data_IF_657373298543
#
_entry.id   IF_657373298543
#
_cell.length_a   1.000
_cell.length_b   1.000
_cell.length_c   1.000
_cell.angle_alpha   90.00
_cell.angle_beta   90.00
_cell.angle_gamma   90.00
#
_symmetry.space_group_name_H-M   'P 1'
#
loop_
_entity.id
_entity.type
_entity.pdbx_description
1 polymer ?
#
# COMPACT_ATOMS: atom_id res chain seq x y z
N UNK A 1 -44.08 20.58 20.51
CA UNK A 1 -43.18 19.79 20.06
C UNK A 1 -41.86 20.02 19.29
N UNK A 2 -41.79 21.20 19.05
CA UNK A 2 -41.39 21.61 18.65
C UNK A 2 -39.90 22.55 19.38
N UNK A 3 -40.69 23.00 20.11
CA UNK A 3 -39.84 24.21 21.33
C UNK A 3 -39.47 23.07 22.63
N UNK A 4 -40.08 21.83 22.68
CA UNK A 4 -39.66 20.85 23.70
C UNK A 4 -38.30 20.44 23.11
N UNK A 5 -38.42 19.79 21.62
CA UNK A 5 -37.02 19.46 21.09
C UNK A 5 -35.84 20.35 21.32
N UNK A 6 -36.09 21.04 21.06
CA UNK A 6 -35.09 22.45 21.29
C UNK A 6 -34.76 22.36 22.91
N UNK A 7 -35.42 22.34 23.76
CA UNK A 7 -35.07 22.38 24.75
C UNK A 7 -34.14 21.04 25.49
N UNK A 8 -34.51 20.15 24.57
CA UNK A 8 -34.19 18.31 25.05
C UNK A 8 -32.78 18.65 24.49
N UNK A 9 -32.35 18.91 23.29
CA UNK A 9 -30.97 19.60 22.74
C UNK A 9 -30.24 19.91 23.08
N UNK A 10 -30.61 20.98 24.20
CA UNK A 10 -29.97 22.31 24.90
C UNK A 10 -29.59 21.66 26.22
N UNK A 11 -30.13 20.47 26.96
CA UNK A 11 -29.71 20.07 27.77
C UNK A 11 -28.66 19.11 28.08
N UNK A 12 -28.82 18.21 26.67
CA UNK A 12 -27.72 17.43 26.67
C UNK A 12 -27.03 17.44 25.63
N UNK A 13 -26.54 18.23 25.26
CA UNK A 13 -25.79 17.92 24.08
C UNK A 13 -23.96 17.30 24.38
N UNK A 14 -23.68 17.05 25.34
CA UNK A 14 -22.78 16.06 25.52
C UNK A 14 -23.27 14.39 25.40
N UNK A 15 -23.91 14.53 26.01
CA UNK A 15 -25.11 12.79 25.43
C UNK A 15 -24.72 12.73 24.10
N UNK A 16 -25.10 13.73 23.35
CA UNK A 16 -25.61 13.74 21.71
C UNK A 16 -24.20 12.98 20.88
N UNK A 17 -23.03 14.11 21.41
CA UNK A 17 -21.83 13.82 20.90
C UNK A 17 -21.28 13.09 21.27
N UNK A 18 -21.55 12.20 22.28
CA UNK A 18 -20.59 10.97 22.69
C UNK A 18 -21.56 9.82 21.76
N UNK A 19 -22.21 9.83 21.73
CA UNK A 19 -23.23 8.52 20.43
C UNK A 19 -22.75 8.86 19.14
N UNK A 20 -22.53 10.35 18.76
CA UNK A 20 -22.22 10.41 17.36
C UNK A 20 -20.49 9.97 17.70
N UNK A 21 -19.69 10.55 18.25
CA UNK A 21 -18.35 9.92 18.22
C UNK A 21 -18.36 8.15 18.58
N UNK A 22 -19.16 7.48 19.15
CA UNK A 22 -19.28 6.01 19.02
C UNK A 22 -19.36 5.52 17.60
N UNK A 23 -20.33 6.14 17.43
CA UNK A 23 -20.93 5.45 15.67
C UNK A 23 -20.30 5.41 15.24
N UNK A 24 -19.38 7.20 14.85
CA UNK A 24 -18.47 7.35 13.99
C UNK A 24 -17.01 6.09 14.06
N UNK A 25 -16.86 6.03 15.45
CA UNK A 25 -15.67 5.11 15.82
C UNK A 25 -15.83 3.40 14.87
N UNK A 26 -17.52 3.00 15.45
CA UNK A 26 -17.37 1.89 15.25
C UNK A 26 -17.39 1.63 13.44
N UNK A 27 -17.94 2.47 12.72
CA UNK A 27 -17.92 2.84 11.23
C UNK A 27 -16.65 2.93 10.63
N UNK A 28 -16.14 3.77 11.71
CA UNK A 28 -14.27 3.91 11.07
C UNK A 28 -13.35 2.48 11.18
N UNK A 29 -13.58 1.78 12.27
CA UNK A 29 -13.32 0.52 12.86
C UNK A 29 -14.24 -0.40 11.29
N UNK A 30 -15.01 -0.73 10.94
CA UNK A 30 -15.38 -1.52 10.20
C UNK A 30 -15.09 -1.26 8.75
N UNK A 31 -14.30 -0.22 8.35
CA UNK A 31 -13.78 0.65 7.23
C UNK A 31 -12.54 -0.12 7.58
N UNK A 32 -11.69 0.53 8.34
CA UNK A 32 -10.47 0.03 7.86
C UNK A 32 -9.79 -1.44 8.05
N UNK A 33 -11.02 -2.00 9.13
CA UNK A 33 -10.28 -3.68 8.82
C UNK A 33 -11.16 -4.35 7.11
N UNK A 34 -11.53 -3.80 6.60
CA UNK A 34 -12.51 -3.65 5.36
C UNK A 34 -11.64 -3.54 4.05
N UNK A 35 -11.22 -2.02 4.51
CA UNK A 35 -10.29 -1.79 3.99
C UNK A 35 -8.34 -1.97 3.65
N UNK A 36 -8.31 -2.41 4.68
CA UNK A 36 -6.88 -3.03 4.78
C UNK A 36 -6.64 -4.81 4.43
N UNK A 37 -8.05 -5.63 4.36
CA UNK A 37 -8.29 -7.06 4.24
C UNK A 37 -8.41 -6.96 2.84
N UNK A 38 -8.69 -5.72 1.99
CA UNK A 38 -8.92 -6.16 0.74
C UNK A 38 -7.73 -5.50 -0.04
N UNK A 39 -7.12 -4.67 0.65
CA UNK A 39 -5.43 -4.22 0.42
C UNK A 39 -4.32 -5.09 0.41
N UNK A 40 -4.39 -5.88 1.98
CA UNK A 40 -3.71 -7.23 1.74
C UNK A 40 -4.04 -8.54 1.08
N UNK A 41 -5.50 -8.24 0.60
CA UNK A 41 -6.03 -9.83 -0.29
C UNK A 41 -5.16 -9.63 -1.93
N UNK A 42 -5.66 -8.43 -2.67
CA UNK A 42 -4.93 -7.75 -3.31
C UNK A 42 -3.45 -7.70 -3.86
N UNK A 43 -2.41 -7.29 -2.62
CA UNK A 43 -1.49 -7.51 -2.71
C UNK A 43 -0.87 -8.83 -2.90
N UNK A 44 -1.20 -10.01 -1.78
CA UNK A 44 -1.06 -10.97 -1.67
C UNK A 44 -1.40 -11.37 -3.39
N UNK A 45 -2.42 -11.53 -3.67
CA UNK A 45 -3.10 -12.13 -4.67
C UNK A 45 -1.83 -11.29 -6.25
N UNK A 46 -1.72 -10.54 -6.09
CA UNK A 46 -0.28 -9.64 -7.52
C UNK A 46 0.85 -11.00 -7.61
N UNK A 47 0.98 -10.90 -6.17
CA UNK A 47 2.32 -11.48 -5.84
C UNK A 47 2.22 -13.08 -6.23
N UNK A 48 1.42 -13.99 -5.86
CA UNK A 48 0.39 -14.83 -6.79
C UNK A 48 0.47 -15.31 -7.81
N UNK A 49 -0.06 -14.04 -8.65
CA UNK A 49 -0.72 -13.87 -10.19
C UNK A 49 0.83 -13.91 -10.83
N UNK A 50 1.57 -13.11 -10.32
CA UNK A 50 2.87 -12.51 -11.81
C UNK A 50 4.00 -14.04 -11.27
N UNK A 51 3.75 -15.28 -10.24
CA UNK A 51 4.28 -16.57 -10.31
C UNK A 51 3.41 -17.71 -10.58
N UNK A 52 2.34 -17.57 -11.17
CA UNK A 52 1.24 -18.90 -11.50
C UNK A 52 2.47 -19.86 -12.28
N UNK A 53 2.53 -20.72 -12.13
CA UNK A 53 3.12 -21.38 -12.91
C UNK A 53 4.69 -21.58 -13.14
N UNK A 54 5.32 -20.64 -12.06
CA UNK A 54 7.08 -20.69 -12.25
C UNK A 54 7.68 -20.78 -11.11
N UNK A 55 8.90 -21.21 -10.90
CA UNK A 55 9.70 -21.26 -10.03
C UNK A 55 10.92 -20.06 -10.17
N UNK A 56 11.34 -19.93 -9.29
CA UNK A 56 12.26 -18.45 -8.90
C UNK A 56 13.71 -19.09 -8.74
N UNK A 57 14.74 -18.89 -8.85
CA UNK A 57 15.88 -18.92 -8.50
C UNK A 57 16.69 -17.61 -8.73
N UNK A 58 17.43 -17.43 -7.66
CA UNK A 58 18.38 -16.42 -7.26
C UNK A 58 19.95 -16.80 -8.02
N UNK A 59 20.00 -15.78 -9.26
CA UNK A 59 21.86 -15.83 -9.91
C UNK A 59 22.21 -15.02 -9.37
N UNK A 60 23.62 -14.83 -8.90
CA UNK A 60 24.66 -14.11 -8.28
C UNK A 60 26.09 -14.73 -9.11
N UNK A 61 26.37 -13.59 -9.15
CA UNK A 61 27.99 -13.68 -9.31
C UNK A 61 28.88 -14.34 -8.16
N UNK A 62 30.21 -15.18 -8.50
CA UNK A 62 30.87 -15.82 -7.44
C UNK A 62 32.43 -15.19 -7.18
N UNK A 63 32.02 -13.53 -7.76
CA UNK A 63 33.16 -12.54 -7.61
C UNK A 63 33.13 -11.86 -6.73
N UNK A 64 32.59 -12.25 -5.31
CA UNK A 64 32.39 -12.05 -4.43
C UNK A 64 34.33 -10.95 -2.90
N UNK A 65 35.37 -11.65 -3.91
CA UNK A 65 36.22 -11.51 -3.18
C UNK A 65 36.98 -10.03 -4.21
N UNK A 66 36.94 -9.30 -3.29
CA UNK A 66 37.78 -7.83 -4.10
C UNK A 66 38.95 -8.14 -4.99
N UNK A 67 39.54 -8.74 -4.53
CA UNK A 67 40.93 -9.00 -4.92
C UNK A 67 41.10 -9.64 -6.78
N UNK A 68 40.40 -11.18 -6.39
CA UNK A 68 39.57 -11.89 -7.45
C UNK A 68 38.52 -10.68 -8.59
N UNK A 69 37.57 -10.16 -8.06
CA UNK A 69 36.88 -9.30 -8.67
C UNK A 69 37.52 -8.18 -9.38
N UNK A 70 38.96 -7.56 -8.86
CA UNK A 70 39.67 -6.22 -9.52
C UNK A 70 40.37 -7.12 -10.68
N UNK A 71 40.79 -8.64 -10.71
CA UNK A 71 41.97 -9.08 -11.00
C UNK A 71 40.87 -9.66 -12.85
N UNK A 72 39.91 -10.04 -12.64
CA UNK A 72 38.60 -10.57 -13.42
C UNK A 72 38.37 -9.09 -14.31
N UNK A 73 38.20 -7.95 -13.87
CA UNK A 73 37.92 -6.86 -14.42
C UNK A 73 39.36 -6.57 -15.32
N UNK A 74 40.49 -6.54 -14.89
CA UNK A 74 41.73 -6.11 -15.39
C UNK A 74 41.72 -7.14 -16.45
N UNK A 75 41.35 -8.46 -16.51
CA UNK A 75 41.62 -9.63 -17.84
C UNK A 75 40.95 -9.45 -19.44
N UNK A 76 41.57 -9.61 -19.99
CA UNK A 76 41.36 -8.88 -21.40
C UNK A 76 39.72 -9.78 -21.73
N UNK A 77 38.63 -9.00 -21.80
CA UNK A 77 37.12 -9.64 -22.08
C UNK A 77 36.51 -9.80 -20.74
N UNK A 78 37.01 -9.60 -19.83
CA UNK A 78 36.43 -10.20 -18.66
C UNK A 78 34.70 -9.35 -18.16
N UNK A 79 34.74 -7.97 -18.87
CA UNK A 79 33.86 -7.53 -18.43
C UNK A 79 32.90 -7.88 -19.46
N UNK A 80 33.56 -7.97 -21.09
CA UNK A 80 32.49 -8.27 -21.80
C UNK A 80 32.22 -9.52 -21.98
N UNK A 81 32.57 -10.32 -21.27
CA UNK A 81 32.11 -11.54 -21.23
C UNK A 81 31.20 -11.84 -20.38
N UNK A 82 30.78 -10.67 -19.05
CA UNK A 82 29.60 -10.53 -18.07
C UNK A 82 28.51 -9.90 -18.87
N UNK A 83 28.83 -9.17 -19.79
CA UNK A 83 27.84 -8.34 -20.45
C UNK A 83 27.59 -9.28 -21.55
N UNK A 84 27.79 -9.96 -22.30
CA UNK A 84 27.05 -11.23 -23.48
C UNK A 84 26.31 -12.04 -22.47
N UNK A 85 26.69 -12.39 -21.09
CA UNK A 85 25.88 -13.49 -20.48
C UNK A 85 25.04 -12.76 -20.16
N UNK A 86 24.46 -11.53 -19.81
CA UNK A 86 23.50 -11.29 -19.59
C UNK A 86 22.42 -10.71 -20.73
N UNK A 87 23.31 -10.20 -21.89
CA UNK A 87 22.71 -10.54 -23.11
C UNK A 87 21.99 -11.90 -23.48
N UNK A 88 22.49 -12.92 -23.15
CA UNK A 88 22.14 -14.94 -23.38
C UNK A 88 20.69 -14.64 -22.50
N UNK A 89 21.07 -14.26 -21.12
CA UNK A 89 19.83 -14.24 -19.77
C UNK A 89 18.57 -13.52 -20.43
N UNK A 90 18.52 -12.26 -20.65
CA UNK A 90 17.62 -11.22 -20.89
C UNK A 90 17.03 -11.83 -22.54
N UNK A 91 17.74 -12.36 -23.41
CA UNK A 91 17.24 -12.79 -24.74
C UNK A 91 16.57 -14.31 -24.62
N UNK A 92 16.92 -14.80 -23.31
CA UNK A 92 16.54 -16.22 -23.08
C UNK A 92 14.78 -16.90 -23.66
N UNK A 93 14.36 -17.45 -24.45
CA UNK A 93 12.71 -18.10 -24.42
C UNK A 93 12.39 -18.86 -23.48
N UNK A 94 13.05 -19.36 -22.27
CA UNK A 94 13.28 -20.76 -21.91
C UNK A 94 12.79 -20.24 -20.25
N UNK A 95 12.93 -18.92 -19.92
CA UNK A 95 12.64 -18.34 -19.07
C UNK A 95 12.54 -16.99 -18.83
N UNK A 96 12.16 -16.17 -18.00
CA UNK A 96 12.73 -14.74 -17.75
C UNK A 96 13.58 -14.13 -16.44
N UNK A 97 14.08 -13.44 -16.82
CA UNK A 97 14.99 -12.70 -16.06
C UNK A 97 14.91 -11.52 -15.38
N UNK A 98 14.09 -11.29 -14.50
CA UNK A 98 13.87 -9.82 -13.79
C UNK A 98 15.66 -9.59 -12.66
N UNK A 99 16.08 -8.84 -13.94
CA UNK A 99 17.02 -7.84 -13.01
C UNK A 99 16.76 -6.65 -12.27
N UNK A 100 17.19 -5.92 -11.08
CA UNK A 100 16.59 -5.07 -10.33
C UNK A 100 17.84 -4.95 -8.92
N UNK A 101 18.22 -3.83 -9.10
CA UNK A 101 19.08 -3.15 -7.92
C UNK A 101 18.63 -1.60 -7.22
N UNK A 102 19.11 -2.24 -6.38
CA UNK A 102 18.22 -0.59 -5.48
C UNK A 102 19.92 0.30 -5.00
N UNK A 103 20.30 0.91 -5.80
CA UNK A 103 21.33 2.00 -5.61
C UNK A 103 20.84 2.88 -5.45
N UNK A 104 21.44 4.03 -4.66
CA UNK A 104 20.85 5.58 -4.44
C UNK A 104 21.45 6.16 -6.09
N UNK A 105 21.23 7.39 -6.62
CA UNK A 105 21.51 8.24 -7.24
C UNK A 105 21.88 9.47 -7.02
N UNK A 106 23.13 10.41 -7.03
CA UNK A 106 23.45 11.43 -6.66
C UNK A 106 22.82 12.38 -7.82
N UNK A 107 21.63 13.25 -7.16
CA UNK A 107 21.51 13.95 -8.42
C UNK A 107 21.58 15.46 -8.02
N UNK A 108 22.07 16.31 -9.06
CA UNK A 108 22.28 17.92 -9.09
C UNK A 108 21.27 18.90 -8.81
N UNK A 109 21.21 19.80 -7.82
CA UNK A 109 20.34 20.79 -7.82
C UNK A 109 19.33 20.06 -7.27
N UNK A 110 19.19 18.97 -6.12
CA UNK A 110 17.44 18.45 -6.68
C UNK A 110 16.25 19.52 -5.95
N UNK A 111 15.62 19.59 -6.19
CA UNK A 111 14.61 21.00 -5.74
C UNK A 111 13.59 20.27 -5.01
N UNK A 112 13.42 18.98 -4.42
CA UNK A 112 12.73 18.58 -3.46
C UNK A 112 12.56 18.62 -1.89
N UNK A 113 12.46 17.78 -0.82
CA UNK A 113 12.49 18.49 -0.05
C UNK A 113 13.67 17.73 1.30
N UNK A 114 13.43 17.94 2.16
CA UNK A 114 14.12 16.71 3.19
C UNK A 114 13.43 15.48 3.50
N UNK A 115 12.44 15.38 2.74
CA UNK A 115 11.54 14.17 3.16
C UNK A 115 11.93 13.15 1.77
N UNK A 116 12.11 13.48 0.65
CA UNK A 116 13.00 12.33 0.00
C UNK A 116 14.97 12.23 0.44
N UNK A 117 15.50 12.62 0.92
CA UNK A 117 16.92 12.22 1.92
C UNK A 117 16.78 11.32 2.43
N UNK A 118 15.94 10.38 2.37
CA UNK A 118 15.99 9.11 3.59
C UNK A 118 16.81 8.04 2.85
N UNK A 119 17.56 7.00 3.27
CA UNK A 119 18.17 5.66 2.84
C UNK A 119 16.91 4.85 2.77
N UNK A 120 16.83 3.63 2.26
CA UNK A 120 16.13 2.38 2.25
C UNK A 120 15.62 2.08 3.55
N UNK A 121 14.36 1.78 3.65
CA UNK A 121 13.94 1.42 5.35
C UNK A 121 14.75 1.21 5.94
N UNK A 122 15.20 1.48 7.38
CA UNK A 122 15.91 0.63 8.54
C UNK A 122 16.81 0.95 8.32
N UNK A 123 17.87 1.78 7.64
CA UNK A 123 19.10 2.26 7.62
C UNK A 123 19.14 3.93 7.65
N UNK A 124 19.62 4.52 8.60
CA UNK A 124 20.28 6.08 8.71
C UNK A 124 19.07 6.94 9.31
N UNK A 125 19.63 8.50 9.44
CA UNK A 125 18.45 9.60 9.28
C UNK A 125 19.00 9.81 8.00
N UNK A 126 18.84 10.96 7.81
CA UNK A 126 18.32 11.81 6.44
C UNK A 126 19.78 12.03 6.01
N UNK A 127 19.70 11.91 4.54
CA UNK A 127 20.96 12.04 4.09
C UNK A 127 21.39 13.73 3.42
N UNK A 128 22.40 14.41 4.44
CA UNK A 128 22.90 16.22 4.25
C UNK A 128 23.04 15.80 2.55
N UNK A 129 22.77 16.73 2.02
CA UNK A 129 23.08 17.09 0.36
C UNK A 129 24.49 17.38 0.73
N UNK A 130 25.55 17.38 -0.41
CA UNK A 130 27.07 17.62 -0.81
C UNK A 130 27.37 18.52 -1.82
N UNK A 131 28.44 19.07 -1.70
CA UNK A 131 28.65 19.79 -3.14
C UNK A 131 29.53 18.57 -3.99
N UNK A 132 29.43 18.78 -4.86
CA UNK A 132 30.38 18.24 -6.15
C UNK A 132 31.65 18.53 -6.80
N UNK A 133 32.28 18.35 -7.40
CA UNK A 133 33.97 18.88 -7.59
C UNK A 133 34.02 20.38 -8.36
N UNK A 134 32.40 20.51 -8.30
CA UNK A 134 31.88 21.97 -9.09
C UNK A 134 31.92 22.66 -8.17
N UNK A 135 31.17 22.43 -6.95
CA UNK A 135 30.47 23.04 -6.14
C UNK A 135 29.06 23.42 -6.21
N UNK A 136 28.33 22.54 -7.49
CA UNK A 136 27.08 21.95 -6.97
C UNK A 136 26.49 21.25 -6.20
N UNK A 137 24.96 21.62 -5.66
CA UNK A 137 24.45 20.80 -4.55
C UNK A 137 24.16 19.23 -4.98
N UNK A 138 24.75 18.41 -4.59
CA UNK A 138 24.20 16.77 -4.90
C UNK A 138 23.47 16.58 -3.84
N UNK A 139 22.01 15.88 -4.17
CA UNK A 139 21.65 14.70 -2.96
C UNK A 139 21.50 13.33 -3.37
N UNK A 140 21.65 12.46 -2.72
CA UNK A 140 21.49 10.96 -2.98
C UNK A 140 19.90 10.95 -3.35
N UNK A 141 19.41 10.72 -3.92
CA UNK A 141 17.89 10.18 -4.15
C UNK A 141 17.90 8.36 -4.22
N UNK A 142 17.06 7.91 -3.61
CA UNK A 142 16.55 6.48 -4.15
C UNK A 142 15.98 5.89 -5.18
N UNK A 143 16.76 4.86 -5.31
CA UNK A 143 16.88 4.82 -7.24
C UNK A 143 16.85 3.14 -7.05
N UNK A 144 15.51 2.63 -8.28
CA UNK A 144 16.04 1.25 -8.90
C UNK A 144 16.19 1.28 -10.17
N UNK A 145 17.35 0.50 -10.42
CA UNK A 145 17.72 0.05 -11.78
C UNK A 145 17.22 -1.35 -11.63
N UNK A 146 16.48 -1.60 -13.22
CA UNK A 146 15.97 -2.48 -13.78
C UNK A 146 15.68 -3.14 -15.34
N UNK A 147 15.75 -4.07 -15.32
CA UNK A 147 15.70 -4.80 -17.21
C UNK A 147 13.94 -4.75 -17.45
N UNK A 148 13.95 -5.03 -18.28
CA UNK A 148 12.09 -4.92 -18.93
C UNK A 148 11.44 -6.44 -18.28
N UNK A 149 12.33 -7.18 -18.44
CA UNK A 149 11.35 -8.23 -17.19
C UNK A 149 11.09 -8.32 -16.09
N UNK A 150 12.08 -7.47 -15.76
CA UNK A 150 11.75 -7.07 -14.34
C UNK A 150 10.73 -6.20 -14.10
N UNK A 151 10.90 -4.83 -15.17
CA UNK A 151 9.50 -4.00 -14.91
C UNK A 151 7.88 -4.81 -15.45
N UNK A 152 8.05 -5.71 -16.08
CA UNK A 152 6.80 -6.70 -17.07
C UNK A 152 6.69 -7.80 -15.50
N UNK A 153 7.70 -8.29 -14.79
CA UNK A 153 7.08 -9.29 -13.81
C UNK A 153 6.76 -8.80 -12.53
N UNK A 154 7.34 -7.59 -11.92
CA UNK A 154 6.24 -7.09 -11.08
C UNK A 154 5.39 -6.08 -11.11
N UNK A 155 5.05 -5.94 -12.93
CA UNK A 155 3.71 -5.34 -13.15
C UNK A 155 3.69 -4.06 -12.91
N UNK A 156 4.54 -3.07 -13.14
CA UNK A 156 5.04 -1.49 -12.83
C UNK A 156 3.93 -0.96 -13.47
N UNK A 157 2.78 -0.41 -13.24
CA UNK A 157 1.73 0.35 -13.96
C UNK A 157 2.08 1.62 -14.09
N UNK A 158 1.59 2.68 -14.88
CA UNK A 158 1.83 4.04 -14.79
C UNK A 158 0.90 4.96 -14.66
N UNK A 159 0.68 6.29 -13.60
CA UNK A 159 -0.71 6.79 -13.94
C UNK A 159 -0.47 8.07 -14.48
N UNK A 160 0.92 8.12 -14.98
CA UNK A 160 1.39 9.56 -16.27
C UNK A 160 2.36 9.08 -17.04
N UNK A 161 2.17 9.36 -18.26
CA UNK A 161 2.97 9.47 -19.30
C UNK A 161 3.33 8.25 -20.25
N UNK A 162 4.46 8.44 -21.59
CA UNK A 162 4.01 7.63 -22.30
C UNK A 162 4.48 6.13 -21.82
N UNK A 163 5.07 6.19 -20.85
CA UNK A 163 6.00 4.98 -20.12
C UNK A 163 7.12 4.80 -21.14
N UNK A 164 8.00 3.91 -21.10
CA UNK A 164 9.48 3.47 -21.32
C UNK A 164 9.51 2.68 -22.77
N UNK A 165 10.54 3.06 -24.09
CA UNK A 165 11.07 2.41 -25.17
C UNK A 165 12.39 1.84 -24.51
N UNK A 166 11.98 0.27 -24.45
CA UNK A 166 13.27 0.13 -24.15
C UNK A 166 14.35 -0.11 -25.09
N UNK A 167 13.65 -0.30 -26.42
CA UNK A 167 14.94 -0.51 -27.11
C UNK A 167 15.89 0.99 -27.89
N UNK A 168 15.30 2.47 -26.96
CA UNK A 168 15.71 3.12 -27.65
C UNK A 168 16.49 3.85 -26.11
N UNK A 169 16.10 2.78 -25.16
CA UNK A 169 17.55 3.05 -23.86
C UNK A 169 18.83 2.68 -24.29
N UNK A 170 19.78 3.93 -24.71
CA UNK A 170 21.38 3.65 -24.77
C UNK A 170 22.03 4.42 -23.92
N UNK A 171 22.80 4.12 -23.16
CA UNK A 171 23.83 5.24 -22.10
C UNK A 171 24.79 5.99 -22.85
N UNK A 172 25.22 5.24 -24.05
CA UNK A 172 26.62 5.23 -25.04
C UNK A 172 26.01 6.63 -25.51
N UNK A 173 25.16 6.82 -26.12
CA UNK A 173 24.36 7.50 -26.88
C UNK A 173 24.30 9.17 -26.88
N UNK A 174 24.82 9.67 -25.49
CA UNK A 174 24.63 11.28 -25.12
C UNK A 174 23.29 11.64 -24.75
N UNK A 175 22.36 11.00 -25.61
CA UNK A 175 21.04 11.26 -25.68
C UNK A 175 19.99 11.16 -23.58
N UNK A 176 19.74 12.20 -23.78
CA UNK A 176 19.17 11.89 -21.77
C UNK A 176 18.12 10.41 -21.91
N UNK A 177 18.70 9.65 -20.77
CA UNK A 177 18.22 8.70 -20.29
C UNK A 177 16.70 8.26 -20.04
N UNK A 178 15.80 7.91 -20.60
CA UNK A 178 14.52 8.00 -20.07
C UNK A 178 14.45 7.39 -18.92
N UNK A 179 13.44 7.88 -18.08
CA UNK A 179 13.03 7.41 -16.44
C UNK A 179 12.20 7.75 -15.81
N UNK A 180 11.47 6.94 -14.89
CA UNK A 180 10.11 6.93 -14.12
C UNK A 180 10.30 7.45 -12.89
N UNK A 181 9.45 8.84 -12.81
CA UNK A 181 9.63 8.58 -11.39
C UNK A 181 8.35 8.54 -10.52
N UNK A 182 8.60 7.52 -9.06
CA UNK A 182 7.73 7.70 -8.30
C UNK A 182 6.41 8.60 -8.02
N UNK A 183 5.70 8.14 -7.37
CA UNK A 183 3.90 9.09 -7.23
C UNK A 183 4.19 10.27 -6.35
N UNK A 184 4.78 10.45 -5.67
CA UNK A 184 5.31 11.29 -4.61
C UNK A 184 6.63 12.21 -4.61
N UNK A 185 7.42 11.87 -5.93
CA UNK A 185 8.31 12.43 -6.59
C UNK A 185 7.94 13.12 -8.05
N UNK A 186 7.09 13.00 -8.49
CA UNK A 186 5.89 13.51 -9.24
C UNK A 186 5.56 15.15 -8.90
N UNK A 187 5.39 15.33 -8.01
CA UNK A 187 5.69 16.69 -7.73
C UNK A 187 6.69 17.60 -7.64
N UNK A 188 7.73 17.11 -7.81
CA UNK A 188 8.86 17.49 -8.12
C UNK A 188 9.11 17.77 -9.17
N UNK A 189 9.21 16.36 -9.95
CA UNK A 189 9.84 16.16 -11.51
C UNK A 189 8.57 15.85 -12.30
N UNK A 190 7.81 16.51 -13.27
CA UNK A 190 6.82 15.95 -13.88
C UNK A 190 7.56 15.70 -15.51
N UNK A 191 6.25 14.37 -16.03
CA UNK A 191 6.88 14.10 -17.32
C UNK A 191 7.63 15.02 -18.28
N UNK A 192 8.53 14.89 -18.35
CA UNK A 192 9.11 15.90 -19.74
C UNK A 192 10.58 16.18 -19.30
N UNK A 193 10.28 16.50 -17.51
CA UNK A 193 11.39 17.21 -17.04
C UNK A 193 12.87 16.49 -16.92
N UNK A 194 13.86 17.14 -17.33
CA UNK A 194 15.37 17.40 -17.36
C UNK A 194 15.95 16.72 -16.03
N UNK A 195 16.59 16.07 -15.52
CA UNK A 195 17.67 16.17 -14.18
C UNK A 195 18.65 15.46 -14.65
N UNK A 196 20.24 16.13 -14.25
CA UNK A 196 21.41 15.30 -14.40
C UNK A 196 21.39 14.72 -13.01
N UNK A 197 22.48 13.49 -13.12
CA UNK A 197 22.66 12.50 -12.04
C UNK A 197 23.73 11.54 -12.33
N UNK A 198 23.96 10.91 -11.40
CA UNK A 198 25.31 9.94 -11.32
C UNK A 198 24.92 8.40 -11.52
N UNK A 199 25.57 7.66 -12.29
CA UNK A 199 25.45 6.14 -12.02
C UNK A 199 26.46 5.30 -12.18
N UNK A 200 26.61 4.91 -10.97
CA UNK A 200 28.53 4.12 -11.23
C UNK A 200 29.34 4.88 -11.10
N UNK A 201 29.48 6.15 -10.81
CA UNK A 201 30.07 7.46 -10.75
C UNK A 201 30.23 7.82 -11.94
N UNK A 202 29.15 7.64 -13.40
CA UNK A 202 29.31 8.45 -14.46
C UNK A 202 28.12 9.26 -14.86
N UNK A 203 28.33 10.63 -14.96
CA UNK A 203 27.67 11.54 -14.97
C UNK A 203 26.19 11.45 -16.14
N UNK A 204 24.83 11.26 -16.13
CA UNK A 204 24.11 10.91 -17.10
C UNK A 204 22.57 12.43 -16.67
N UNK A 205 22.68 12.90 -18.16
CA UNK A 205 21.48 13.32 -18.31
C UNK A 205 19.85 12.43 -18.04
N UNK A 206 18.97 12.50 -17.38
CA UNK A 206 17.99 11.56 -17.64
C UNK A 206 16.49 12.71 -17.86
N UNK A 207 15.48 11.89 -18.40
CA UNK A 207 14.38 12.54 -18.78
C UNK A 207 13.16 12.20 -18.44
N UNK A 208 12.42 12.75 -17.60
CA UNK A 208 11.42 11.34 -17.27
C UNK A 208 10.20 11.49 -18.09
N UNK A 209 10.09 10.22 -18.29
CA UNK A 209 8.95 10.04 -19.42
C UNK A 209 7.94 9.21 -18.86
N UNK A 210 7.43 9.09 -17.50
CA UNK A 210 6.35 8.45 -16.79
C UNK A 210 6.45 8.65 -15.57
N UNK A 211 5.42 8.66 -14.77
CA UNK A 211 4.89 8.94 -13.42
C UNK A 211 4.43 7.33 -12.82
N UNK A 212 5.02 6.48 -12.07
CA UNK A 212 4.63 5.16 -11.50
C UNK A 212 3.05 5.58 -10.72
N UNK A 213 2.37 4.51 -10.55
CA UNK A 213 1.24 4.16 -9.87
C UNK A 213 1.68 4.13 -8.34
N UNK A 214 1.00 4.88 -7.21
CA UNK A 214 1.39 4.80 -6.07
C UNK A 214 1.35 3.31 -5.45
N UNK A 215 0.38 2.27 -6.08
CA UNK A 215 0.59 0.43 -5.98
C UNK A 215 1.70 -0.13 -6.40
N UNK A 216 2.15 0.61 -6.95
CA UNK A 216 3.79 -0.19 -7.67
C UNK A 216 5.10 -0.83 -6.95
N UNK A 217 5.37 -1.67 -6.32
CA UNK A 217 6.06 -2.33 -5.44
C UNK A 217 6.51 -3.13 -6.12
N UNK A 218 7.78 -3.58 -6.27
CA UNK A 218 8.94 -4.30 -6.00
C UNK A 218 9.26 -5.11 -4.89
N UNK A 219 9.73 -6.67 -5.01
CA UNK A 219 10.66 -7.49 -3.89
C UNK A 219 12.05 -7.59 -4.09
N UNK A 220 12.76 -6.62 -2.89
CA UNK A 220 14.07 -6.74 -2.82
C UNK A 220 13.97 -8.06 -2.52
N UNK A 221 15.34 -9.08 -2.72
CA UNK A 221 15.82 -10.56 -1.08
C UNK A 221 15.76 -9.73 0.09
N UNK A 222 14.77 -10.36 0.87
CA UNK A 222 15.10 -9.27 2.42
C UNK A 222 13.83 -8.81 2.56
N UNK A 223 13.28 -7.98 1.84
CA UNK A 223 12.02 -7.08 2.05
C UNK A 223 11.24 -7.59 1.45
N UNK A 224 9.62 -7.41 2.07
CA UNK A 224 8.52 -8.25 2.24
C UNK A 224 7.55 -7.48 0.97
N UNK A 225 8.05 -6.13 0.60
CA UNK A 225 7.55 -5.09 -0.73
C UNK A 225 8.45 -3.82 -0.45
N UNK A 226 8.41 -3.59 -1.69
CA UNK A 226 9.55 -2.46 -1.24
C UNK A 226 8.62 -1.14 -2.44
N UNK A 227 7.60 -0.12 -1.73
CA UNK A 227 7.03 0.90 -2.74
C UNK A 227 8.11 1.22 -3.40
N UNK A 228 7.44 2.34 -4.61
CA UNK A 228 8.58 2.69 -5.85
C UNK A 228 7.71 4.57 -5.53
N UNK A 229 7.07 4.58 -4.93
CA UNK A 229 6.51 5.96 -4.74
C UNK A 229 7.24 7.27 -4.59
N UNK A 230 8.64 6.85 -3.83
CA UNK A 230 9.89 7.86 -3.38
C UNK A 230 10.87 7.80 -4.19
N UNK A 231 10.66 6.88 -5.27
CA UNK A 231 12.41 6.29 -6.05
C UNK A 231 12.06 6.96 -7.33
N UNK A 232 13.45 7.14 -8.28
CA UNK A 232 14.04 6.90 -9.41
C UNK A 232 14.00 5.54 -9.88
N UNK A 233 12.91 5.45 -11.26
CA UNK A 233 13.55 4.14 -11.85
C UNK A 233 13.70 4.52 -13.21
N UNK A 234 15.09 3.84 -12.92
CA UNK A 234 15.88 3.61 -14.09
C UNK A 234 15.99 2.45 -15.25
N UNK A 235 15.80 2.89 -16.39
CA UNK A 235 15.73 1.12 -17.43
C UNK A 235 17.13 0.95 -17.75
N UNK A 236 17.56 -0.46 -17.46
CA UNK A 236 18.60 -0.77 -17.99
C UNK A 236 18.44 -0.59 -19.54
N UNK A 237 19.70 -0.78 -20.05
CA UNK A 237 19.48 -0.73 -21.51
C UNK A 237 19.26 -2.15 -22.03
N UNK A 238 18.69 -2.51 -23.12
CA UNK A 238 18.08 -4.21 -23.79
C UNK A 238 18.79 -4.96 -23.74
N UNK A 239 20.36 -4.51 -23.82
CA UNK A 239 21.10 -5.41 -24.28
C UNK A 239 22.73 -4.19 -24.16
N UNK A 240 24.11 -5.11 -23.49
CA UNK A 240 25.13 -4.04 -23.32
C UNK A 240 25.99 -4.33 -24.77
N UNK A 241 25.45 -5.27 -25.57
CA UNK A 241 26.46 -5.46 -26.84
C UNK A 241 28.07 -5.31 -26.51
N UNK A 242 28.16 -6.21 -26.05
CA UNK A 242 29.97 -6.50 -25.34
C UNK A 242 30.67 -5.20 -25.29
N UNK A 243 29.66 -4.45 -24.77
CA UNK A 243 30.33 -2.62 -23.74
C UNK A 243 30.60 -2.19 -25.42
N UNK A 244 30.30 -2.22 -26.41
CA UNK A 244 30.49 -1.47 -28.06
C UNK A 244 30.02 0.21 -27.56
N UNK A 245 30.56 1.29 -27.41
CA UNK A 245 30.22 2.42 -27.41
C UNK A 245 30.06 2.92 -26.04
N UNK A 246 30.38 2.03 -24.74
CA UNK A 246 30.57 2.34 -23.62
C UNK A 246 31.54 2.64 -23.06
N UNK A 247 31.87 3.89 -22.18
CA UNK A 247 33.13 3.85 -21.07
C UNK A 247 33.31 2.60 -21.00
N UNK A 248 34.00 2.02 -20.20
CA UNK A 248 34.51 1.38 -19.59
C UNK A 248 33.99 0.64 -18.00
N UNK A 249 34.53 2.07 -17.27
CA UNK A 249 33.92 2.04 -16.36
C UNK A 249 32.78 1.89 -16.06
N UNK A 250 31.60 2.77 -16.85
CA UNK A 250 30.40 2.30 -16.81
C UNK A 250 30.18 1.06 -17.58
N UNK A 251 30.35 0.30 -18.13
CA UNK A 251 29.81 -1.01 -18.52
C UNK A 251 30.35 -2.29 -17.34
N UNK A 252 31.35 -1.77 -16.95
CA UNK A 252 31.55 -2.57 -15.81
C UNK A 252 30.72 -2.27 -15.07
N UNK A 253 30.08 -1.30 -14.44
CA UNK A 253 28.84 -1.13 -13.50
C UNK A 253 28.24 -1.60 -14.00
N UNK A 254 27.62 -1.26 -15.35
CA UNK A 254 26.17 -1.99 -15.33
C UNK A 254 26.29 -3.79 -15.53
N UNK A 255 27.54 -4.12 -16.14
CA UNK A 255 27.48 -5.85 -16.32
C UNK A 255 27.00 -6.21 -15.28
N UNK A 256 28.02 -6.03 -13.91
CA UNK A 256 27.96 -6.70 -13.05
C UNK A 256 26.76 -6.26 -11.96
N UNK A 257 26.08 -5.50 -12.12
CA UNK A 257 24.92 -4.92 -11.55
C UNK A 257 23.75 -5.72 -12.50
N UNK A 258 23.35 -5.83 -13.74
CA UNK A 258 22.56 -6.51 -14.46
C UNK A 258 22.27 -7.93 -14.39
N UNK A 259 23.96 -8.71 -14.80
CA UNK A 259 23.92 -9.94 -14.17
C UNK A 259 23.45 -10.86 -13.21
N UNK A 260 23.31 -9.99 -11.96
CA UNK A 260 22.31 -10.17 -10.35
C UNK A 260 21.50 -10.15 -10.58
N UNK A 261 20.23 -11.28 -10.41
CA UNK A 261 19.07 -11.36 -10.77
C UNK A 261 18.22 -12.57 -10.30
N UNK A 262 17.20 -12.67 -10.87
CA UNK A 262 16.30 -14.01 -10.53
C UNK A 262 15.83 -14.26 -11.82
N UNK A 263 16.02 -15.67 -11.99
CA UNK A 263 15.73 -16.51 -12.72
C UNK A 263 13.93 -17.16 -12.66
N UNK A 264 12.93 -16.39 -13.08
CA UNK A 264 11.32 -17.01 -13.44
C UNK A 264 11.34 -18.57 -14.48
N UNK A 265 11.84 -19.44 -14.13
CA UNK A 265 11.38 -20.55 -15.09
C UNK A 265 9.72 -21.49 -14.63
N UNK A 266 9.72 -21.62 -15.86
CA UNK A 266 8.15 -22.11 -15.71
C UNK A 266 8.52 -23.68 -14.91
N UNK A 267 7.25 -23.18 -13.93
CA UNK A 267 6.98 -24.88 -13.40
C UNK A 267 7.11 -26.26 -13.87
N UNK A 268 7.42 -26.67 -14.95
CA UNK A 268 7.38 -27.85 -15.38
C UNK A 268 8.79 -28.05 -16.08
N UNK A 269 10.01 -27.36 -16.11
CA UNK A 269 11.44 -27.45 -16.06
C UNK A 269 12.10 -27.95 -14.93
N UNK A 270 12.64 -28.66 -15.23
CA UNK A 270 14.21 -29.26 -13.87
C UNK A 270 14.95 -28.62 -13.65
N UNK A 271 15.38 -28.72 -12.47
CA UNK A 271 16.53 -27.65 -12.03
C UNK A 271 17.74 -28.36 -12.64
N UNK A 272 17.73 -29.34 -13.27
CA UNK A 272 19.07 -29.93 -13.87
C UNK A 272 19.10 -28.99 -15.29
N UNK A 273 17.78 -29.14 -15.89
CA UNK A 273 17.47 -28.13 -17.17
C UNK A 273 18.16 -26.94 -17.33
N UNK A 274 17.33 -26.18 -16.23
CA UNK A 274 18.16 -25.07 -16.10
C UNK A 274 19.61 -24.30 -15.70
N UNK A 275 19.99 -25.52 -15.31
CA UNK A 275 21.33 -25.24 -14.85
C UNK A 275 22.09 -25.70 -16.30
N UNK A 276 21.71 -26.55 -16.87
CA UNK A 276 22.15 -27.12 -18.35
C UNK A 276 22.13 -25.55 -19.79
N UNK A 277 21.36 -25.40 -19.42
CA UNK A 277 21.11 -23.74 -20.14
C UNK A 277 22.21 -23.15 -19.81
N UNK A 278 22.69 -22.61 -18.51
CA UNK A 278 22.77 -21.78 -18.12
C UNK A 278 24.42 -21.95 -18.26
N UNK A 279 24.65 -23.07 -18.28
CA UNK A 279 26.02 -23.98 -18.69
C UNK A 279 26.35 -24.04 -19.92
N UNK A 280 25.85 -23.79 -20.93
CA UNK A 280 25.73 -23.61 -22.08
C UNK A 280 26.28 -21.93 -22.31
N UNK A 281 24.99 -21.45 -22.04
CA UNK A 281 24.99 -19.35 -22.24
C UNK A 281 26.88 -19.47 -21.60
N UNK A 282 26.63 -19.99 -20.69
CA UNK A 282 28.39 -19.51 -19.70
C UNK A 282 29.32 -19.82 -20.22
N UNK A 283 29.26 -20.78 -21.15
CA UNK A 283 30.70 -21.35 -21.73
C UNK A 283 30.48 -20.41 -23.39
N UNK A 284 29.68 -20.56 -23.57
CA UNK A 284 29.58 -19.57 -25.16
C UNK A 284 29.61 -18.06 -25.05
N UNK A 285 29.50 -17.61 -23.77
CA UNK A 285 29.77 -15.94 -23.53
C UNK A 285 31.68 -16.10 -22.65
N UNK A 286 31.90 -16.97 -22.56
CA UNK A 286 33.34 -17.01 -21.64
C UNK A 286 32.84 -16.44 -20.41
N UNK A 287 32.03 -16.63 -19.53
CA UNK A 287 31.59 -16.16 -18.09
C UNK A 287 30.70 -17.39 -17.31
N UNK A 288 31.60 -17.87 -16.56
CA UNK A 288 31.63 -19.34 -15.70
C UNK A 288 31.68 -18.71 -14.12
N UNK A 289 31.67 -17.78 -13.62
CA UNK A 289 31.93 -17.25 -11.72
C UNK A 289 30.27 -17.02 -11.78
N UNK A 290 29.22 -17.87 -11.93
CA UNK A 290 28.18 -17.31 -11.47
C UNK A 290 27.74 -18.67 -10.42
N UNK A 291 26.45 -18.67 -9.49
CA UNK A 291 25.66 -19.71 -8.97
C UNK A 291 24.23 -19.37 -8.47
N UNK A 292 23.84 -20.45 -8.88
CA UNK A 292 22.06 -20.47 -8.80
C UNK A 292 21.70 -20.82 -7.14
N UNK A 293 21.64 -19.78 -6.92
CA UNK A 293 20.87 -19.64 -5.01
C UNK A 293 19.16 -20.47 -5.06
N UNK A 294 19.64 -22.04 -4.84
CA UNK A 294 18.89 -23.35 -4.91
C UNK A 294 17.98 -23.55 -3.60
N UNK A 295 16.89 -22.25 -3.31
CA UNK A 295 15.67 -22.70 -2.11
C UNK A 295 15.21 -21.23 -2.62
N UNK A 296 14.15 -21.22 -2.80
CA UNK A 296 13.05 -19.75 -2.77
C UNK A 296 13.28 -19.03 -1.63
N UNK A 297 14.08 -18.13 -1.37
CA UNK A 297 14.09 -17.23 -0.37
C UNK A 297 13.29 -16.45 -0.43
N UNK A 298 12.61 -16.21 -1.41
CA UNK A 298 11.23 -15.86 -1.57
C UNK A 298 10.08 -16.69 -1.23
N UNK A 299 10.12 -17.76 -1.35
CA UNK A 299 9.41 -18.80 -0.70
C UNK A 299 9.05 -18.43 0.71
N UNK A 300 10.37 -18.96 1.24
CA UNK A 300 10.15 -18.66 2.92
C UNK A 300 9.71 -17.31 3.28
N UNK A 301 10.23 -16.46 2.62
CA UNK A 301 10.14 -14.97 2.50
C UNK A 301 8.13 -14.77 2.84
N UNK A 302 7.66 -15.38 1.81
CA UNK A 302 6.15 -15.27 1.20
C UNK A 302 5.63 -16.14 2.22
N UNK A 303 5.60 -17.43 2.84
CA UNK A 303 5.05 -17.55 3.53
C UNK A 303 5.92 -17.00 5.06
N UNK A 304 6.49 -16.10 4.91
CA UNK A 304 6.82 -15.48 6.89
C UNK A 304 5.70 -14.27 6.18
N UNK A 305 6.20 -13.71 5.19
CA UNK A 305 5.05 -12.48 4.67
C UNK A 305 3.46 -12.82 4.65
N UNK A 306 3.11 -13.64 4.29
CA UNK A 306 1.57 -14.37 4.33
C UNK A 306 1.19 -14.41 5.81
N UNK A 307 1.85 -15.23 6.63
CA UNK A 307 2.15 -15.40 8.13
C UNK A 307 2.32 -13.85 8.83
N UNK A 308 2.99 -12.80 8.54
CA UNK A 308 3.15 -12.16 8.98
C UNK A 308 1.81 -10.97 9.02
N UNK A 309 1.01 -10.81 7.87
CA UNK A 309 -0.03 -10.08 7.11
C UNK A 309 -1.18 -10.45 7.53
N UNK A 310 -1.27 -12.33 7.65
CA UNK A 310 -2.58 -12.86 8.67
C UNK A 310 -2.24 -12.52 10.27
N UNK A 311 -0.98 -12.27 10.65
CA UNK A 311 -1.30 -12.06 12.35
C UNK A 311 -1.64 -10.89 12.39
N UNK A 312 -0.95 -10.02 11.30
CA UNK A 312 -1.32 -7.90 11.62
C UNK A 312 -2.83 -8.24 11.17
N UNK A 313 -2.94 -8.24 10.62
CA UNK A 313 -4.38 -8.43 10.32
C UNK A 313 -5.65 -9.02 11.40
N UNK A 314 -5.14 -10.16 11.49
CA UNK A 314 -5.50 -10.79 13.16
C UNK A 314 -5.62 -9.62 14.20
N UNK A 315 -4.32 -9.42 14.48
CA UNK A 315 -3.84 -8.38 15.01
C UNK A 315 -5.15 -6.76 15.25
N UNK A 316 -5.66 -6.13 14.14
CA UNK A 316 -6.54 -5.22 13.49
C UNK A 316 -7.60 -5.58 13.95
N UNK A 317 -8.05 -6.97 13.27
CA UNK A 317 -9.09 -7.66 13.57
C UNK A 317 -9.58 -7.45 14.95
N UNK A 318 -8.96 -7.99 15.52
CA UNK A 318 -9.12 -8.17 17.11
C UNK A 318 -9.40 -6.73 18.14
N UNK A 319 -8.62 -5.71 17.67
CA UNK A 319 -8.83 -3.98 18.15
C UNK A 319 -9.94 -3.59 17.85
N UNK A 320 -9.98 -3.97 16.46
CA UNK A 320 -11.71 -3.07 15.85
C UNK A 320 -12.61 -3.83 16.62
N UNK A 321 -12.69 -5.44 16.35
CA UNK A 321 -13.70 -5.83 17.71
C UNK A 321 -13.50 -5.36 19.30
N UNK A 322 -12.79 -5.59 19.34
CA UNK A 322 -12.14 -4.79 21.14
C UNK A 322 -13.18 -3.38 21.26
N UNK A 323 -13.32 -2.12 20.00
CA UNK A 323 -13.08 -1.15 20.15
C UNK A 323 -14.74 -0.91 19.63
N UNK A 324 -15.41 -2.11 18.87
CA UNK A 324 -16.70 -1.90 18.07
C UNK A 324 -17.36 -2.39 19.86
N UNK A 325 -17.17 -3.73 20.29
CA UNK A 325 -17.95 -3.66 21.60
C UNK A 325 -17.68 -2.95 23.05
N UNK A 326 -16.42 -2.00 22.99
CA UNK A 326 -16.32 -0.93 23.86
C UNK A 326 -17.30 0.17 23.21
N UNK A 327 -17.47 0.71 22.33
CA UNK A 327 -18.36 1.19 21.35
C UNK A 327 -20.13 1.21 22.11
N UNK A 328 -20.20 -0.34 21.70
CA UNK A 328 -21.56 -0.83 21.92
C UNK A 328 -22.39 -0.85 23.10
N UNK A 329 -21.27 -0.92 24.49
CA UNK A 329 -21.28 -1.32 25.72
C UNK A 329 -21.74 0.35 26.17
N UNK A 330 -20.81 1.14 25.98
CA UNK A 330 -20.67 2.35 26.44
C UNK A 330 -22.13 3.22 25.07
N UNK A 331 -22.32 2.97 24.00
CA UNK A 331 -23.82 3.23 23.18
C UNK A 331 -24.99 2.82 24.43
N UNK A 332 -24.73 1.74 24.64
CA UNK A 332 -26.09 0.81 25.71
C UNK A 332 -25.91 2.14 26.89
N UNK A 333 -24.89 2.15 27.94
CA UNK A 333 -24.57 2.71 28.86
C UNK A 333 -25.59 4.32 28.89
N UNK A 334 -25.01 4.85 27.37
CA UNK A 334 -25.05 6.44 27.15
C UNK A 334 -27.06 6.30 26.99
N UNK A 335 -27.23 5.27 25.97
CA UNK A 335 -28.69 4.98 25.82
C UNK A 335 -29.55 4.78 27.04
N UNK A 336 -29.33 3.96 27.91
CA UNK A 336 -29.89 3.24 29.29
C UNK A 336 -29.74 5.10 30.69
N UNK A 337 -29.07 6.03 30.78
CA UNK A 337 -28.30 7.07 30.87
C UNK A 337 -29.74 7.71 30.69
N UNK A 338 -29.53 8.23 29.93
CA UNK A 338 -30.70 9.15 28.92
C UNK A 338 -32.08 8.83 28.88
N UNK A 339 -31.98 7.49 29.40
CA UNK A 339 -33.89 6.92 29.35
C UNK A 339 -33.99 7.18 31.12
N UNK A 340 -33.16 6.49 31.68
CA UNK A 340 -33.06 7.28 33.12
C UNK A 340 -33.59 8.41 33.32
N UNK A 341 -32.89 9.55 33.24
CA UNK A 341 -33.43 11.15 32.50
C UNK A 341 -34.75 11.45 32.19
N UNK A 342 -35.32 10.54 31.39
CA UNK A 342 -36.67 10.79 31.03
C UNK A 342 -37.57 9.82 31.61
N UNK A 343 -37.34 9.33 32.44
CA UNK A 343 -38.30 8.49 33.46
C UNK A 343 -39.00 9.58 33.63
N UNK A 344 -38.81 10.04 34.96
CA UNK A 344 -39.95 11.23 35.63
C UNK A 344 -40.64 12.28 34.54
N UNK A 345 -39.71 12.44 33.60
CA UNK A 345 -40.85 13.28 32.98
C UNK A 345 -42.26 12.84 31.93
N UNK A 346 -41.66 11.11 31.48
CA UNK A 346 -43.06 10.63 31.30
C UNK A 346 -43.62 9.84 32.53
N UNK A 347 -43.39 10.11 33.38
CA UNK A 347 -44.05 9.79 34.99
C UNK A 347 -44.56 11.23 34.77
N UNK A 348 -44.96 12.56 34.80
CA UNK A 348 -45.14 13.32 34.77
C UNK A 348 -46.46 13.54 33.88
N UNK A 349 -45.97 13.27 32.71
CA UNK A 349 -47.04 12.85 31.46
C UNK A 349 -48.20 12.28 31.66
N UNK A 350 -47.75 10.94 32.41
CA UNK A 350 -48.86 9.74 32.82
C UNK A 350 -49.46 10.44 33.61
N UNK A 351 -49.06 11.63 34.47
CA UNK A 351 -49.37 11.93 35.54
C UNK A 351 -50.52 12.81 35.58
N UNK A 352 -50.26 13.68 34.14
CA UNK A 352 -51.37 14.69 33.67
C UNK A 352 -51.90 14.36 32.70
N UNK A 353 -52.20 12.87 32.49
CA UNK A 353 -53.51 12.40 31.86
C UNK A 353 -53.02 11.71 30.44
N UNK A 354 -51.74 12.38 30.17
CA UNK A 354 -51.31 11.97 28.54
C UNK A 354 -52.09 10.74 27.91
N UNK A 355 -52.50 10.03 26.65
CA UNK A 355 -52.50 8.49 26.53
C UNK A 355 -51.31 8.43 25.98
N UNK A 356 -50.78 7.08 26.46
CA UNK A 356 -49.86 6.25 26.04
C UNK A 356 -49.45 6.36 24.92
N UNK A 357 -50.76 6.13 23.97
CA UNK A 357 -50.18 6.30 22.47
C UNK A 357 -49.51 8.15 22.29
N UNK A 358 -49.84 8.87 22.74
CA UNK A 358 -49.53 10.21 22.48
C UNK A 358 -48.04 10.41 23.28
N UNK A 359 -48.01 9.41 24.26
CA UNK A 359 -46.27 9.61 24.92
C UNK A 359 -45.48 8.99 23.91
N UNK A 360 -45.91 7.73 23.12
CA UNK A 360 -45.29 6.74 22.36
C UNK A 360 -44.48 7.62 21.57
N UNK A 361 -46.18 8.25 20.50
CA UNK A 361 -45.54 8.92 19.54
C UNK A 361 -44.13 10.44 19.96
N UNK A 362 -44.06 11.08 20.79
CA UNK A 362 -43.38 11.93 21.09
C UNK A 362 -42.03 11.53 21.43
N UNK A 363 -42.23 10.32 22.36
CA UNK A 363 -40.93 9.51 22.40
C UNK A 363 -40.51 9.00 21.01
N UNK A 364 -41.19 8.26 20.27
CA UNK A 364 -40.59 8.34 18.90
C UNK A 364 -40.06 8.94 17.96
N UNK A 365 -40.98 10.55 17.91
CA UNK A 365 -40.20 11.71 17.17
C UNK A 365 -38.96 11.93 17.75
N UNK A 366 -38.48 11.94 18.85
CA UNK A 366 -37.59 12.08 19.62
C UNK A 366 -36.44 11.52 18.98
N UNK A 367 -36.71 10.02 18.74
CA UNK A 367 -35.70 9.10 18.37
C UNK A 367 -35.32 9.30 16.99
N UNK A 368 -36.49 9.39 16.09
CA UNK A 368 -36.39 9.73 14.65
C UNK A 368 -35.75 10.98 14.54
N UNK A 369 -35.50 11.71 15.47
CA UNK A 369 -34.94 13.11 15.24
C UNK A 369 -33.38 13.15 15.56
N UNK A 370 -32.89 12.20 16.79
CA UNK A 370 -31.72 11.60 17.11
C UNK A 370 -31.01 11.02 16.18
N UNK A 371 -31.46 9.85 15.58
CA UNK A 371 -31.29 9.32 14.75
C UNK A 371 -31.10 9.83 12.87
N UNK A 372 -31.59 10.83 12.75
CA UNK A 372 -31.48 11.44 11.76
C UNK A 372 -30.30 12.60 11.70
N UNK A 373 -30.44 12.91 13.31
CA UNK A 373 -28.64 13.92 13.19
C UNK A 373 -27.81 13.06 13.00
N UNK A 374 -27.48 11.90 13.73
CA UNK A 374 -26.39 10.65 13.61
C UNK A 374 -26.11 10.26 11.83
N UNK A 375 -27.04 10.11 11.34
CA UNK A 375 -26.95 9.62 10.20
C UNK A 375 -25.93 11.03 8.94
N UNK A 376 -26.78 12.39 9.15
CA UNK A 376 -26.03 13.49 8.73
C UNK A 376 -25.12 13.71 8.73
N UNK A 377 -24.35 13.05 10.59
CA UNK A 377 -23.01 13.26 10.67
C UNK A 377 -22.01 12.40 9.90
N UNK A 378 -22.32 10.93 10.83
CA UNK A 378 -21.87 9.66 10.22
C UNK A 378 -21.89 9.65 8.75
N UNK A 379 -23.10 9.93 8.02
CA UNK A 379 -22.75 9.89 6.70
C UNK A 379 -21.38 10.18 5.80
N UNK A 380 -21.41 11.93 5.99
CA UNK A 380 -20.67 12.57 5.66
C UNK A 380 -18.91 12.30 5.92
N UNK A 381 -18.36 11.48 7.16
CA UNK A 381 -17.75 11.42 8.02
C UNK A 381 -17.02 10.12 7.62
N UNK A 382 -17.90 8.73 6.94
CA UNK A 382 -17.59 7.98 6.07
C UNK A 382 -17.18 8.16 4.88
N UNK A 383 -18.03 9.08 4.18
CA UNK A 383 -18.09 9.09 2.77
C UNK A 383 -16.28 9.74 2.23
N UNK A 384 -15.85 11.19 3.63
CA UNK A 384 -15.23 11.56 3.22
C UNK A 384 -13.93 10.30 3.46
N UNK A 385 -13.79 9.83 4.38
CA UNK A 385 -12.94 9.05 4.77
C UNK A 385 -12.86 7.36 3.57
N UNK A 386 -13.85 7.10 2.60
CA UNK A 386 -14.14 6.45 1.94
C UNK A 386 -13.24 6.79 0.67
N UNK A 387 -12.82 8.24 0.35
CA UNK A 387 -12.41 8.94 -0.51
C UNK A 387 -11.47 7.28 -1.31
N UNK A 388 -10.63 6.39 -0.43
CA UNK A 388 -9.86 5.81 -1.10
C UNK A 388 -10.06 4.48 -1.18
N UNK A 389 -11.43 3.70 -1.23
CA UNK A 389 -11.57 2.29 -1.37
C UNK A 389 -13.05 2.30 -1.17
N UNK A 390 -13.86 2.44 -2.25
CA UNK A 390 -15.47 2.69 -3.10
C UNK A 390 -16.29 1.39 -1.96
N UNK A 391 -15.75 0.49 -2.29
CA UNK A 391 -16.58 -0.83 -1.41
C UNK A 391 -16.85 -0.66 -0.21
N UNK A 392 -15.34 -0.52 0.52
CA UNK A 392 -16.07 -0.55 2.02
C UNK A 392 -16.35 0.22 2.88
N UNK A 393 -16.24 1.60 2.30
CA UNK A 393 -17.36 2.92 2.49
C UNK A 393 -18.87 2.82 2.72
N UNK A 394 -18.94 1.82 1.64
CA UNK A 394 -20.41 1.50 1.59
C UNK A 394 -20.58 0.66 3.25
N UNK A 395 -20.03 -0.63 3.28
CA UNK A 395 -19.81 -1.48 4.22
C UNK A 395 -20.16 -0.89 5.88
N UNK A 396 -19.04 0.09 5.80
CA UNK A 396 -18.92 0.75 7.21
C UNK A 396 -20.07 1.71 7.03
N UNK A 397 -20.65 2.65 6.29
CA UNK A 397 -22.09 3.21 6.43
C UNK A 397 -22.85 1.96 6.67
N UNK A 398 -23.27 1.06 5.87
CA UNK A 398 -24.14 -0.05 6.70
C UNK A 398 -23.95 -0.40 8.24
N UNK A 399 -22.82 -0.59 9.03
CA UNK A 399 -22.43 -0.83 10.14
C UNK A 399 -23.27 -0.05 10.91
N UNK A 400 -22.65 1.95 10.39
CA UNK A 400 -23.31 2.54 11.37
C UNK A 400 -24.61 2.82 11.43
N UNK A 401 -25.47 2.51 9.96
CA UNK A 401 -27.30 3.04 9.91
C UNK A 401 -27.57 1.79 10.43
N UNK A 402 -27.58 0.59 10.94
CA UNK A 402 -27.50 -0.74 11.61
C UNK A 402 -27.58 -0.20 12.93
N UNK A 403 -26.53 0.16 13.22
CA UNK A 403 -26.50 0.83 14.47
C UNK A 403 -27.93 1.34 15.05
N UNK A 404 -27.85 2.04 14.57
CA UNK A 404 -28.65 3.84 14.12
C UNK A 404 -30.34 2.85 14.46
N UNK A 405 -30.70 1.68 13.35
CA UNK A 405 -31.38 1.12 13.55
C UNK A 405 -32.19 0.09 14.76
N UNK A 406 -30.82 -0.87 15.21
CA UNK A 406 -31.16 -1.73 16.64
C UNK A 406 -31.25 -0.51 17.40
N UNK A 407 -31.02 0.63 17.71
CA UNK A 407 -31.25 1.67 18.73
C UNK A 407 -32.64 1.82 18.95
N UNK A 408 -33.19 1.87 17.90
CA UNK A 408 -34.72 2.54 17.04
C UNK A 408 -35.85 0.97 17.74
N UNK A 409 -34.59 0.07 17.47
CA UNK A 409 -35.96 -1.23 17.86
C UNK A 409 -36.25 -1.36 19.16
N UNK A 410 -34.95 -1.38 19.83
CA UNK A 410 -34.98 -1.10 21.53
C UNK A 410 -36.08 0.20 22.03
N UNK A 411 -35.71 1.12 21.45
CA UNK A 411 -36.79 2.28 22.00
C UNK A 411 -38.27 2.25 21.35
N UNK A 412 -38.68 1.45 20.57
CA UNK A 412 -39.99 0.91 20.00
C UNK A 412 -40.44 -0.20 21.20
N UNK A 413 -39.28 -1.42 21.22
CA UNK A 413 -39.49 -2.36 22.21
C UNK A 413 -39.99 -1.34 23.63
N UNK A 414 -39.43 -0.63 23.96
CA UNK A 414 -39.26 0.01 25.17
C UNK A 414 -40.68 1.05 25.29
N UNK A 415 -41.18 1.92 23.98
CA UNK A 415 -42.57 2.33 24.04
C UNK A 415 -43.58 1.07 24.09
N UNK A 416 -43.44 0.09 23.82
CA UNK A 416 -44.84 -0.85 23.04
C UNK A 416 -44.61 -1.24 24.66
N UNK A 417 -43.67 -1.62 25.62
CA UNK A 417 -43.61 -1.95 26.88
C UNK A 417 -44.48 -0.97 28.05
N UNK A 418 -44.81 0.13 27.67
CA UNK A 418 -45.04 1.37 28.15
C UNK A 418 -46.38 1.37 27.38
N UNK A 419 -47.03 0.87 26.40
CA UNK A 419 -48.36 1.16 26.40
C UNK A 419 -49.64 -0.05 26.53
N UNK A 420 -48.21 -1.28 26.40
CA UNK A 420 -49.06 -2.55 27.64
C UNK A 420 -49.36 -2.24 28.98
N UNK A 421 -48.58 -1.72 29.63
CA UNK A 421 -48.60 -1.82 30.88
C UNK A 421 -49.72 -0.97 31.25
N UNK A 422 -50.13 0.26 30.47
CA UNK A 422 -51.23 1.51 30.71
C UNK A 422 -52.23 0.57 30.64
N UNK A 423 -52.48 -0.61 29.97
CA UNK A 423 -53.70 -0.91 29.59
C UNK A 423 -54.55 -2.27 30.46
N UNK A 424 -53.48 -2.33 31.55
CA UNK A 424 -53.86 -3.23 32.59
C UNK A 424 -54.75 -2.83 33.63
N UNK A 425 -54.51 -1.20 34.07
CA UNK A 425 -54.69 -0.59 35.14
C UNK A 425 -56.23 -0.32 35.16
N UNK A 426 -56.86 -0.23 33.67
CA UNK A 426 -57.76 0.88 33.31
C UNK A 426 -59.37 0.00 33.25
N UNK A 427 -59.32 -1.61 33.92
CA UNK A 427 -60.57 -2.28 33.36
C UNK A 427 -60.62 -2.66 35.00
N UNK A 428 -61.51 -2.43 35.55
CA UNK A 428 -62.05 -2.50 36.94
C UNK A 428 -62.79 -1.84 37.83
N UNK A 429 -64.01 -1.73 37.34
CA UNK A 429 -64.87 -1.25 38.91
C UNK A 429 -65.74 0.26 38.73
N UNK A 430 -66.64 -0.13 37.47
CA UNK A 430 -67.66 0.42 37.66
C UNK A 430 -69.37 -0.81 37.92
N UNK A 431 -69.83 -0.82 38.66
CA UNK A 431 -71.13 -0.93 38.30
C UNK A 431 -71.76 -2.50 39.83
N UNK A 432 -73.02 -1.96 40.10
CA UNK A 432 -73.90 -0.79 40.49
C UNK A 432 -74.23 -0.77 41.44
#
# INVERSE_FOLDING_TARGET
>A
MIHEMVLDLRARPAALGVKIALTALVSLAVFAVGAVGARTEAEVGRVADSRSGRVLYGLVDTLADPERYEEFRAEEGGTRSVAAFYDALSSSTSFEFPSLFNHMVPVVDFPGGEQYRHVYEGLGGPLEPYPDPLGRTVTDIKSFQLNQDAYEFYGIELSQGPGLDWQAVDYSSGEPVPVLVGSSLASVYGVGTSLQGWLGGHPLEFRVAGVVDSRSAVYLPGQPSTFLDEALIIPYPHSLGQCEGYDMGLCNSLAFAMVNGTIAAPASMRPSELLDILNAMGAACGFEDYTLLGTPIYTVQLGLMRDFVERQGALVRAIAVAVALCSLTALAGVGLHLWRGRRPVVRAWLLLGWAPGRIARTLTALWVRDAVILAAIVIPLVAASASFDGNWGLVGLGAGLGLIALEGAGHLAAVRRLARGGAVRGGGDEEP
#
